data_IF_695089176485
#
_entry.id   IF_695089176485
#
_cell.length_a   1.000
_cell.length_b   1.000
_cell.length_c   1.000
_cell.angle_alpha   90.00
_cell.angle_beta   90.00
_cell.angle_gamma   90.00
#
_symmetry.space_group_name_H-M   'P 1'
#
loop_
_entity.id
_entity.type
_entity.pdbx_description
1 polymer ?
#
# COMPACT_ATOMS: atom_id res chain seq x y z
N UNK A 1 4.41 -2.71 -6.04
CA UNK A 1 3.97 -2.35 -4.54
C UNK A 1 2.75 -1.76 -4.89
N UNK A 2 1.88 -0.68 -5.14
CA UNK A 2 0.80 -0.09 -5.44
C UNK A 2 -0.13 -0.75 -5.14
N UNK A 3 -0.23 -1.79 -6.06
CA UNK A 3 -1.46 -2.98 -5.70
C UNK A 3 -1.43 -3.56 -4.88
N UNK A 4 -0.19 -3.50 -4.10
CA UNK A 4 0.05 -4.57 -2.66
C UNK A 4 -1.18 -4.15 -1.79
N UNK A 5 -0.49 -2.39 -1.64
CA UNK A 5 -1.17 -1.86 -0.57
C UNK A 5 -2.50 -1.44 -0.70
N UNK A 6 -2.73 -0.74 -2.18
CA UNK A 6 -4.62 -0.68 -2.34
C UNK A 6 -5.06 -1.85 -1.97
N UNK A 7 -4.33 -3.18 -1.98
CA UNK A 7 -5.29 -4.50 -1.91
C UNK A 7 -5.26 -4.58 0.02
N UNK A 8 -4.21 -3.64 0.17
CA UNK A 8 -3.84 -3.74 1.93
C UNK A 8 -5.40 -2.71 2.80
N UNK A 9 -5.95 -1.99 1.76
CA UNK A 9 -6.93 -0.83 2.38
C UNK A 9 -6.33 0.53 2.07
N UNK A 10 -4.78 0.61 1.80
CA UNK A 10 -4.16 2.11 1.71
C UNK A 10 -4.38 2.09 0.32
N UNK A 11 -5.46 3.37 0.18
CA UNK A 11 -5.66 3.64 -1.10
C UNK A 11 -5.59 5.22 -1.67
N UNK A 12 -5.64 6.13 -0.72
CA UNK A 12 -5.82 7.51 -0.58
C UNK A 12 -4.21 7.73 -0.86
N UNK A 13 -3.14 7.03 -0.42
CA UNK A 13 -1.89 7.33 0.17
C UNK A 13 -1.01 7.82 -2.01
N UNK A 14 -2.22 7.22 -2.97
CA UNK A 14 -1.72 7.17 -4.37
C UNK A 14 -2.17 8.17 -5.53
N UNK A 15 -3.10 9.11 -4.59
CA UNK A 15 -4.13 10.34 -5.46
C UNK A 15 -3.08 10.58 -6.50
N UNK A 16 -2.10 11.41 -5.74
CA UNK A 16 -0.98 12.25 -6.88
C UNK A 16 -0.91 11.69 -8.35
N UNK A 17 -0.42 10.18 -7.97
CA UNK A 17 0.01 9.44 -9.09
C UNK A 17 -1.36 9.24 -9.87
N UNK A 18 -2.17 9.21 -9.16
CA UNK A 18 -4.03 8.74 -9.95
C UNK A 18 -3.74 9.27 -10.58
N UNK A 19 -4.14 10.92 -10.21
CA UNK A 19 -4.25 12.19 -10.90
C UNK A 19 -3.58 12.19 -12.48
N UNK A 20 -2.26 11.71 -12.24
CA UNK A 20 -1.43 12.20 -13.98
C UNK A 20 -1.94 10.61 -14.95
N UNK A 21 -3.08 9.81 -14.75
CA UNK A 21 -3.89 9.34 -15.29
C UNK A 21 -3.07 8.32 -16.18
N UNK A 22 -1.86 7.76 -15.62
CA UNK A 22 -0.76 6.92 -16.30
C UNK A 22 -0.45 5.82 -16.00
N UNK A 23 -0.01 4.83 -16.80
CA UNK A 23 -0.38 3.20 -16.10
C UNK A 23 0.81 2.77 -16.91
N UNK A 24 1.64 2.00 -16.77
CA UNK A 24 2.63 1.19 -17.42
C UNK A 24 2.18 0.48 -18.78
N UNK A 25 1.16 0.39 -19.29
CA UNK A 25 0.14 0.27 -20.52
C UNK A 25 0.27 0.95 -21.32
N UNK A 26 0.17 2.20 -20.56
CA UNK A 26 0.09 3.19 -21.57
C UNK A 26 1.41 3.67 -22.54
N UNK A 27 1.97 2.44 -23.23
CA UNK A 27 3.00 2.60 -24.09
C UNK A 27 3.42 3.98 -25.20
N UNK A 28 2.41 4.12 -25.79
CA UNK A 28 2.56 5.11 -26.17
C UNK A 28 2.28 6.95 -25.99
N UNK A 29 2.49 6.57 -24.24
CA UNK A 29 1.96 8.54 -23.46
C UNK A 29 3.67 8.53 -23.49
N UNK A 30 4.52 9.96 -23.32
CA UNK A 30 6.03 10.33 -23.35
C UNK A 30 7.12 9.63 -22.48
N UNK A 31 8.12 9.66 -22.75
CA UNK A 31 9.09 9.14 -21.82
C UNK A 31 8.98 10.38 -20.59
N UNK A 32 8.72 11.26 -20.81
CA UNK A 32 8.57 12.06 -19.88
C UNK A 32 7.63 11.74 -18.45
N UNK A 33 6.21 11.60 -19.24
CA UNK A 33 5.29 11.77 -18.74
C UNK A 33 5.45 10.32 -18.13
N UNK A 34 5.71 9.12 -18.20
CA UNK A 34 6.39 7.85 -17.60
C UNK A 34 7.55 7.90 -16.58
N UNK A 35 8.24 8.97 -16.74
CA UNK A 35 9.71 9.19 -15.63
C UNK A 35 8.74 10.55 -14.34
N UNK A 36 7.54 11.35 -15.05
CA UNK A 36 7.27 12.10 -13.98
C UNK A 36 6.42 10.66 -12.57
N UNK A 37 5.42 10.29 -13.41
CA UNK A 37 4.88 8.86 -12.74
C UNK A 37 5.65 8.09 -11.95
N UNK A 38 6.98 7.87 -12.29
CA UNK A 38 7.32 6.92 -11.58
C UNK A 38 8.40 7.75 -10.29
N UNK A 39 8.82 9.04 -10.53
CA UNK A 39 9.08 9.65 -9.54
C UNK A 39 8.13 9.94 -8.41
N UNK A 40 6.81 10.49 -8.67
CA UNK A 40 5.55 10.59 -8.22
C UNK A 40 5.38 9.43 -6.87
N UNK A 41 5.08 8.19 -7.61
CA UNK A 41 4.75 7.11 -7.29
C UNK A 41 5.76 6.99 -6.01
N UNK A 42 7.29 6.79 -6.71
CA UNK A 42 8.23 6.33 -5.42
C UNK A 42 8.21 7.31 -4.57
N UNK A 43 8.05 8.78 -4.52
CA UNK A 43 7.83 9.95 -2.85
C UNK A 43 6.74 9.44 -2.30
N UNK A 44 5.32 9.21 -2.86
CA UNK A 44 4.35 8.57 -2.44
C UNK A 44 4.48 7.27 -1.49
N UNK A 45 4.80 6.07 -2.30
CA UNK A 45 5.31 5.70 -1.41
C UNK A 45 6.51 5.97 -0.39
N UNK A 46 7.77 6.09 -0.65
CA UNK A 46 8.59 6.82 0.68
C UNK A 46 8.05 7.21 1.51
N UNK A 47 6.99 8.34 1.18
CA UNK A 47 6.24 9.02 2.87
C UNK A 47 5.58 7.77 3.41
N UNK A 48 4.74 7.19 2.60
CA UNK A 48 4.49 6.17 3.46
C UNK A 48 4.52 5.19 4.00
N UNK A 49 6.11 5.12 3.85
CA UNK A 49 6.83 3.87 4.60
C UNK A 49 7.60 4.89 5.44
N UNK A 50 7.86 6.23 5.42
CA UNK A 50 8.25 6.97 6.86
C UNK A 50 7.17 7.26 7.96
N UNK A 51 6.20 7.12 7.59
CA UNK A 51 4.98 7.74 8.51
C UNK A 51 5.11 5.63 9.73
N UNK A 52 5.50 5.97 10.94
CA UNK A 52 5.29 5.26 11.88
C UNK A 52 4.24 4.37 12.10
N UNK A 53 3.77 3.52 12.18
CA UNK A 53 2.70 2.67 13.17
C UNK A 53 1.96 1.99 12.05
N UNK A 54 1.78 0.82 11.73
CA UNK A 54 0.56 -0.11 11.77
C UNK A 54 0.15 -1.11 10.58
N UNK A 55 0.40 0.08 9.51
CA UNK A 55 0.06 0.03 8.33
C UNK A 55 0.25 -2.08 8.04
N UNK A 56 1.72 -2.29 8.69
CA UNK A 56 2.14 -3.79 8.53
C UNK A 56 1.68 -4.50 9.31
N UNK A 57 0.96 -3.87 10.43
CA UNK A 57 0.96 -4.46 11.81
C UNK A 57 -0.69 -5.49 11.62
N UNK A 58 -1.81 -5.21 10.72
CA UNK A 58 -3.21 -5.90 10.97
C UNK A 58 -3.03 -6.50 9.50
N UNK A 59 -2.37 -7.92 9.19
CA UNK A 59 -2.84 -8.76 8.39
C UNK A 59 -4.03 -9.40 9.02
N UNK A 60 -5.40 -9.43 8.53
CA UNK A 60 -6.40 -10.13 9.17
C UNK A 60 -6.03 -11.59 9.76
N UNK A 61 -5.57 -12.36 9.12
CA UNK A 61 -4.68 -14.36 9.58
C UNK A 61 -3.91 -14.22 10.73
N UNK A 62 -3.01 -12.54 10.97
CA UNK A 62 -2.59 -12.85 12.43
C UNK A 62 -3.26 -12.18 13.58
N UNK A 63 -4.04 -10.98 13.27
CA UNK A 63 -5.48 -11.02 14.25
C UNK A 63 -6.14 -12.25 14.68
N UNK A 64 -6.53 -13.32 14.08
CA UNK A 64 -7.34 -14.55 14.38
C UNK A 64 -6.46 -15.36 14.69
N UNK A 65 -5.23 -15.40 14.40
CA UNK A 65 -4.47 -16.65 15.22
C UNK A 65 -3.95 -16.21 16.77
N UNK A 66 -3.72 -14.84 17.04
CA UNK A 66 -4.00 -14.61 18.34
C UNK A 66 -5.11 -14.37 19.07
N UNK A 67 -6.51 -13.99 18.65
CA UNK A 67 -6.91 -14.27 19.38
C UNK A 67 -8.27 -15.48 19.38
N UNK A 68 -7.44 -16.62 18.74
CA UNK A 68 -7.58 -17.90 18.89
C UNK A 68 -6.81 -18.45 19.95
N UNK A 69 -5.70 -18.23 20.22
CA UNK A 69 -5.00 -18.67 20.96
C UNK A 69 -4.75 -17.79 22.23
N UNK A 70 -5.54 -16.99 22.42
CA UNK A 70 -6.07 -16.12 23.78
C UNK A 70 -6.73 -16.50 24.09
N UNK A 71 -8.19 -17.47 23.32
CA UNK A 71 -9.29 -18.02 23.73
C UNK A 71 -8.97 -18.96 24.59
N UNK A 72 -7.94 -19.90 23.70
CA UNK A 72 -7.41 -21.16 24.32
C UNK A 72 -6.81 -21.27 25.81
N UNK A 73 -6.07 -19.98 26.11
CA UNK A 73 -5.50 -19.87 27.57
C UNK A 73 -6.29 -19.26 28.55
N UNK A 74 -7.67 -18.54 28.00
CA UNK A 74 -8.43 -18.35 29.19
C UNK A 74 -9.73 -19.02 29.29
N UNK A 75 -9.43 -20.26 29.37
CA UNK A 75 -10.75 -21.02 29.13
C UNK A 75 -10.47 -22.34 30.61
N UNK A 76 -9.05 -21.86 31.40
CA UNK A 76 -9.06 -23.47 32.20
C UNK A 76 -8.88 -22.68 33.49
#
# INVERSE_FOLDING_TARGET
MKRYFERHGVTQEFDEYKSLSISPVHIHRSKADHKRAIFILGGELANLMSRDDSIFEESPQMRESVNSAVKVMGNN
#
